data_IF_321247020549
#
_entry.id   IF_321247020549
#
_cell.length_a   1.000
_cell.length_b   1.000
_cell.length_c   1.000
_cell.angle_alpha   90.00
_cell.angle_beta   90.00
_cell.angle_gamma   90.00
#
_symmetry.space_group_name_H-M   'P 1'
#
loop_
_entity.id
_entity.type
_entity.pdbx_description
1 polymer ?
#
# COMPACT_ATOMS: atom_id res chain seq x y z
N UNK A 1 0.06 17.25 -14.83
CA UNK A 1 -0.79 17.57 -14.59
C UNK A 1 -1.42 16.37 -13.99
N UNK A 2 -1.72 16.77 -12.32
CA UNK A 2 -1.83 15.60 -11.28
C UNK A 2 -3.28 15.06 -11.75
N UNK A 3 -3.91 13.98 -11.44
CA UNK A 3 -4.85 13.71 -11.72
C UNK A 3 -6.37 13.82 -10.07
N UNK A 4 -5.94 14.98 -9.72
CA UNK A 4 -6.69 15.74 -8.60
C UNK A 4 -8.32 15.32 -9.16
N UNK A 5 -8.56 15.26 -10.30
CA UNK A 5 -10.04 14.94 -10.57
C UNK A 5 -10.66 13.83 -10.48
N UNK A 6 -9.44 12.93 -10.98
CA UNK A 6 -10.07 10.98 -11.07
C UNK A 6 -10.49 10.46 -9.13
N UNK A 7 -9.54 11.06 -8.62
CA UNK A 7 -9.76 10.71 -7.10
C UNK A 7 -10.93 11.60 -6.23
N UNK A 8 -11.42 13.00 -6.98
CA UNK A 8 -12.38 13.13 -6.22
C UNK A 8 -13.67 12.78 -7.05
N UNK A 9 -13.49 12.10 -7.77
CA UNK A 9 -14.93 11.53 -8.47
C UNK A 9 -14.58 10.00 -8.13
N UNK A 10 -14.17 9.37 -7.04
CA UNK A 10 -14.18 7.88 -6.25
C UNK A 10 -14.96 8.03 -5.39
N UNK A 11 -15.93 6.78 -5.01
CA UNK A 11 -16.59 6.64 -3.76
C UNK A 11 -15.83 6.94 -2.81
N UNK A 12 -16.35 7.78 -1.85
CA UNK A 12 -15.56 7.69 -0.21
C UNK A 12 -15.18 5.81 -0.20
N UNK A 13 -14.20 5.88 0.46
CA UNK A 13 -13.57 4.07 1.32
C UNK A 13 -14.52 3.31 1.23
N UNK A 14 -15.24 4.40 2.56
CA UNK A 14 -16.53 3.74 3.43
C UNK A 14 -17.46 3.16 2.39
N UNK A 15 -17.97 3.64 1.16
CA UNK A 15 -18.60 2.93 0.47
C UNK A 15 -17.94 2.22 -0.31
N UNK A 16 -16.85 1.83 -0.89
CA UNK A 16 -16.20 0.58 -1.37
C UNK A 16 -16.07 -0.77 -0.49
N UNK A 17 -15.91 0.12 0.92
CA UNK A 17 -16.00 -1.48 2.02
C UNK A 17 -17.71 -2.12 2.09
N UNK A 18 -18.11 -1.03 2.22
CA UNK A 18 -19.75 -1.59 2.42
C UNK A 18 -20.07 -2.27 0.44
N UNK A 19 -19.91 -1.65 -0.56
CA UNK A 19 -20.46 -2.13 -1.88
C UNK A 19 -19.70 -3.41 -2.29
N UNK A 20 -18.33 -3.78 -1.34
CA UNK A 20 -17.49 -5.10 -1.84
C UNK A 20 -17.76 -6.12 -0.47
N UNK A 21 -18.65 -5.60 0.60
CA UNK A 21 -18.67 -6.62 1.61
C UNK A 21 -17.31 -6.21 2.72
N UNK A 22 -16.32 -5.18 2.63
CA UNK A 22 -14.83 -5.55 3.24
C UNK A 22 -15.48 -5.69 4.60
N UNK A 23 -14.91 -6.40 5.60
CA UNK A 23 -15.09 -6.54 6.70
C UNK A 23 -13.31 -6.23 7.29
N UNK A 24 -12.56 -5.78 7.89
CA UNK A 24 -11.54 -6.22 8.54
C UNK A 24 -11.20 -7.31 9.32
N UNK A 25 -10.27 -8.36 8.92
CA UNK A 25 -10.11 -9.85 9.09
C UNK A 25 -9.11 -10.03 10.40
N UNK A 26 -9.31 -10.38 11.49
CA UNK A 26 -8.36 -10.70 12.37
C UNK A 26 -7.75 -11.98 12.00
N UNK A 27 -8.08 -12.94 11.06
CA UNK A 27 -7.08 -13.96 10.63
C UNK A 27 -6.33 -13.23 9.62
N UNK A 28 -6.68 -12.34 8.41
CA UNK A 28 -5.52 -11.69 7.97
C UNK A 28 -4.63 -10.73 8.53
N UNK A 29 -4.97 -10.25 9.66
CA UNK A 29 -4.69 -9.10 10.74
C UNK A 29 -4.36 -7.73 10.44
N UNK A 30 -5.58 -8.06 9.75
CA UNK A 30 -6.17 -6.45 9.15
C UNK A 30 -7.21 -5.25 9.95
N UNK A 31 -6.15 -4.21 9.97
CA UNK A 31 -6.49 -2.58 10.41
C UNK A 31 -7.07 -1.88 9.58
N UNK A 32 -7.89 -1.76 8.87
CA UNK A 32 -8.27 -0.36 7.84
C UNK A 32 -8.72 1.01 8.26
N UNK A 33 -7.25 1.64 8.03
CA UNK A 33 -7.08 3.04 8.08
C UNK A 33 -8.35 3.88 7.32
N UNK A 34 -9.64 4.60 7.78
CA UNK A 34 -10.03 5.44 7.15
C UNK A 34 -10.02 7.12 6.94
N UNK A 35 -9.12 7.81 7.93
CA UNK A 35 -8.60 8.77 7.88
C UNK A 35 -7.57 9.71 6.79
N UNK A 36 -8.33 10.55 6.23
CA UNK A 36 -8.02 10.77 4.64
C UNK A 36 -6.66 11.50 4.75
N UNK A 37 -6.80 12.33 5.87
CA UNK A 37 -5.50 13.48 6.19
C UNK A 37 -4.78 12.41 6.76
N UNK A 38 -4.99 11.70 8.15
CA UNK A 38 -3.78 10.95 8.25
C UNK A 38 -3.04 10.07 7.24
N UNK A 39 -4.11 9.74 6.30
CA UNK A 39 -2.93 8.86 5.26
C UNK A 39 -2.29 9.72 4.56
N UNK A 40 -3.14 10.74 3.99
CA UNK A 40 -1.81 11.96 2.83
C UNK A 40 -0.79 12.03 4.04
N UNK A 41 -0.84 12.60 5.43
CA UNK A 41 0.47 12.69 5.84
C UNK A 41 1.55 11.82 6.06
N UNK A 42 0.92 10.29 5.91
CA UNK A 42 1.74 9.26 5.94
C UNK A 42 2.50 8.84 4.59
N UNK A 43 1.51 9.23 3.67
CA UNK A 43 2.26 9.38 2.34
C UNK A 43 2.96 10.58 2.07
N UNK A 44 3.38 11.59 2.80
CA UNK A 44 4.02 13.02 2.36
C UNK A 44 5.51 12.27 3.57
N UNK A 45 5.40 11.59 4.12
CA UNK A 45 6.52 11.11 5.34
C UNK A 45 8.18 10.40 3.99
N UNK A 46 7.95 9.61 3.07
CA UNK A 46 9.45 9.49 2.47
C UNK A 46 10.06 10.91 1.98
N UNK A 47 9.06 11.90 1.51
CA UNK A 47 9.48 13.20 0.66
C UNK A 47 8.29 13.27 -0.60
N UNK A 48 8.75 13.62 -1.44
CA UNK A 48 8.02 13.33 -2.90
C UNK A 48 8.34 12.12 -3.43
N UNK A 49 6.90 11.70 -3.26
CA UNK A 49 6.58 10.75 -4.46
C UNK A 49 6.46 11.02 -5.65
N UNK A 50 5.86 12.06 -6.33
CA UNK A 50 6.00 12.60 -7.69
C UNK A 50 6.45 11.75 -8.64
N UNK A 51 6.17 10.94 -9.26
CA UNK A 51 6.66 9.60 -10.50
C UNK A 51 7.49 8.86 -9.71
N UNK A 52 7.56 8.78 -8.35
CA UNK A 52 8.08 7.38 -7.26
C UNK A 52 7.51 6.26 -7.91
N UNK A 53 8.59 4.99 -7.18
CA UNK A 53 7.59 3.78 -7.32
C UNK A 53 7.54 3.38 -5.93
N UNK A 54 6.56 2.96 -5.21
CA UNK A 54 6.25 2.50 -4.29
C UNK A 54 5.86 1.28 -4.23
N UNK A 55 6.38 0.39 -3.33
CA UNK A 55 5.84 -0.72 -2.74
C UNK A 55 5.18 -1.01 -1.45
N UNK A 56 3.81 -1.16 -1.74
CA UNK A 56 2.75 -1.30 -0.94
C UNK A 56 2.55 -2.95 -0.66
N UNK A 57 2.34 -2.96 1.06
CA UNK A 57 1.88 -4.59 1.35
C UNK A 57 0.50 -4.18 2.31
N UNK A 58 -0.27 -5.32 1.74
CA UNK A 58 -1.74 -5.16 2.10
C UNK A 58 -2.29 -3.70 2.27
N UNK A 59 -2.57 -3.49 0.63
CA UNK A 59 -3.66 -2.01 0.28
C UNK A 59 -5.02 -2.46 0.91
N UNK A 60 -5.44 -3.59 1.36
CA UNK A 60 -6.93 -3.55 1.65
C UNK A 60 -7.77 -2.66 0.91
N UNK A 61 -8.88 -2.38 0.82
CA UNK A 61 -9.68 -1.37 0.05
C UNK A 61 -8.94 0.00 -0.61
N UNK A 62 -7.69 -0.26 -0.07
CA UNK A 62 -7.13 0.99 -0.90
C UNK A 62 -6.88 2.76 -0.38
N UNK A 63 -7.39 2.36 1.19
CA UNK A 63 -7.11 3.64 1.91
C UNK A 63 -5.24 4.31 1.82
N UNK A 64 -4.89 4.00 1.64
CA UNK A 64 -3.79 4.64 1.71
C UNK A 64 -2.77 4.31 0.44
N UNK A 65 -3.55 3.51 -0.62
CA UNK A 65 -3.50 3.59 -2.00
C UNK A 65 -3.93 4.97 -2.25
N UNK A 66 -4.99 5.06 -2.09
CA UNK A 66 -5.30 6.54 -2.64
C UNK A 66 -4.54 7.63 -2.44
N UNK A 67 -4.02 7.98 -1.09
CA UNK A 67 -3.22 8.65 -0.86
C UNK A 67 -1.87 8.69 -1.46
N UNK A 68 -1.15 7.90 -1.91
CA UNK A 68 -0.17 7.48 -2.61
C UNK A 68 -0.44 7.90 -4.02
N UNK A 69 -1.34 7.36 -4.46
CA UNK A 69 -1.44 7.89 -6.06
C UNK A 69 -1.86 9.48 -6.31
N UNK A 70 -2.52 10.35 -5.02
CA UNK A 70 -2.91 11.24 -4.84
C UNK A 70 -1.15 12.32 -5.24
N UNK A 71 -0.33 11.61 -4.47
CA UNK A 71 1.02 11.83 -4.24
C UNK A 71 1.92 12.02 -5.43
N UNK A 72 1.28 11.25 -6.62
CA UNK A 72 1.80 11.11 -8.11
C UNK A 72 2.69 9.47 -7.96
N UNK A 73 2.30 8.43 -6.75
CA UNK A 73 3.47 7.70 -7.03
C UNK A 73 2.66 6.77 -8.33
N UNK A 74 3.90 5.58 -8.54
CA UNK A 74 3.50 4.19 -9.04
C UNK A 74 3.82 3.61 -8.41
N UNK A 75 2.59 2.61 -8.09
CA UNK A 75 2.30 1.77 -7.07
C UNK A 75 2.75 0.29 -7.35
N UNK A 76 3.29 -0.27 -7.01
CA UNK A 76 3.12 -1.64 -6.66
C UNK A 76 3.13 -2.57 -5.68
N UNK A 77 1.58 -2.99 -5.26
CA UNK A 77 0.75 -3.74 -4.31
C UNK A 77 0.38 -4.88 -4.31
N UNK A 78 0.78 -5.70 -2.93
CA UNK A 78 0.45 -7.33 -2.87
C UNK A 78 -0.40 -6.72 -1.95
N UNK A 79 -1.84 -7.56 -2.28
CA UNK A 79 -2.53 -7.89 -1.39
C UNK A 79 -3.15 -9.38 -1.51
N UNK A 80 -3.29 -10.32 0.05
CA UNK A 80 -3.27 -11.27 0.48
C UNK A 80 -5.28 -11.82 -0.04
N UNK A 81 -5.46 -10.83 0.91
CA UNK A 81 -6.95 -11.08 0.61
C UNK A 81 -7.95 -10.42 -0.40
N UNK A 82 -8.46 -11.56 -0.91
CA UNK A 82 -8.60 -11.65 -2.50
C UNK A 82 -10.27 -10.92 -2.84
N UNK A 83 -10.81 -10.46 -1.71
CA UNK A 83 -12.32 -9.88 -1.29
C UNK A 83 -11.85 -8.54 -1.43
N UNK A 84 -10.56 -8.24 -2.04
CA UNK A 84 -10.09 -6.75 -1.82
C UNK A 84 -9.38 -6.30 -3.38
N UNK A 85 -9.55 -7.83 -4.22
CA UNK A 85 -8.77 -7.27 -5.42
C UNK A 85 -9.77 -6.53 -6.34
N UNK A 86 -11.31 -6.96 -6.42
CA UNK A 86 -12.33 -5.72 -7.46
C UNK A 86 -11.94 -5.02 -6.72
N UNK A 87 -12.11 -4.32 -5.87
CA UNK A 87 -11.56 -3.05 -5.38
C UNK A 87 -10.63 -2.04 -5.44
N UNK A 88 -9.76 -3.02 -5.96
CA UNK A 88 -8.22 -2.51 -5.91
C UNK A 88 -8.08 -2.43 -7.32
N UNK A 89 -8.95 -2.86 -8.38
CA UNK A 89 -8.95 -2.99 -9.99
C UNK A 89 -9.87 -1.55 -10.20
N UNK A 90 -11.21 -1.59 -9.55
CA UNK A 90 -10.98 0.12 -10.08
C UNK A 90 -10.84 0.63 -9.74
N UNK A 91 -9.99 1.33 -8.41
CA UNK A 91 -8.95 1.60 -8.04
C UNK A 91 -7.81 2.24 -9.64
N UNK A 92 -7.30 0.91 -9.90
CA UNK A 92 -6.24 0.89 -10.89
C UNK A 92 -6.85 1.35 -12.37
N UNK A 93 -8.00 1.47 -12.57
CA UNK A 93 -8.76 1.58 -13.68
C UNK A 93 -9.20 3.29 -13.93
N UNK A 94 -9.10 3.85 -12.52
CA UNK A 94 -9.07 5.24 -12.67
C UNK A 94 -8.26 6.19 -12.34
N UNK A 95 -6.60 5.17 -12.37
CA UNK A 95 -5.41 5.60 -12.69
C UNK A 95 -4.13 4.89 -13.61
N UNK A 96 -4.71 4.86 -14.63
CA UNK A 96 -4.06 3.95 -15.91
C UNK A 96 -2.27 3.71 -15.69
N UNK A 97 -2.07 2.84 -15.43
CA UNK A 97 -0.93 2.34 -15.37
C UNK A 97 -0.02 2.87 -14.09
N UNK A 98 -0.84 3.45 -12.72
CA UNK A 98 0.13 3.76 -12.03
C UNK A 98 -0.05 3.09 -10.73
N UNK A 99 -1.27 1.97 -10.94
CA UNK A 99 -1.28 0.87 -9.50
C UNK A 99 -1.40 -0.34 -10.37
N UNK A 100 -0.52 -1.41 -10.24
CA UNK A 100 -0.25 -2.81 -10.56
C UNK A 100 -0.73 -3.79 -9.13
N UNK A 101 -1.69 -4.50 -9.17
CA UNK A 101 -1.54 -5.21 -7.84
C UNK A 101 -1.19 -6.79 -8.22
N UNK A 102 -0.69 -7.30 -7.41
CA UNK A 102 -0.14 -8.69 -7.08
C UNK A 102 -1.59 -9.66 -5.98
N UNK A 103 -2.18 -10.49 -6.34
CA UNK A 103 -2.91 -11.35 -5.45
C UNK A 103 -1.64 -12.60 -4.94
N UNK A 104 -1.10 -11.93 -3.63
CA UNK A 104 0.05 -13.30 -3.55
C UNK A 104 0.00 -12.89 -1.39
N UNK A 105 0.98 -13.63 -1.35
CA UNK A 105 1.48 -13.36 0.25
C UNK A 105 2.46 -12.71 0.10
N UNK A 106 2.91 -11.57 0.63
CA UNK A 106 3.55 -10.50 0.61
C UNK A 106 4.99 -11.34 1.36
N UNK A 107 4.97 -12.40 2.13
CA UNK A 107 6.26 -13.30 2.65
C UNK A 107 6.60 -14.04 1.31
N UNK A 108 6.08 -14.28 0.63
CA UNK A 108 6.35 -15.11 -0.84
C UNK A 108 7.16 -14.64 -1.68
N UNK A 109 6.77 -13.27 -1.90
CA UNK A 109 7.06 -12.32 -3.42
C UNK A 109 8.52 -11.78 -3.04
N UNK A 110 9.45 -11.57 -3.79
CA UNK A 110 10.10 -11.02 -4.29
C UNK A 110 9.87 -9.45 -4.92
N UNK A 111 10.00 -8.67 -3.71
CA UNK A 111 9.73 -7.27 -3.56
C UNK A 111 10.64 -6.23 -4.58
N UNK A 112 11.86 -6.80 -4.60
CA UNK A 112 12.74 -5.99 -5.79
C UNK A 112 12.61 -6.25 -6.86
N UNK A 113 12.06 -7.57 -7.19
CA UNK A 113 11.77 -7.69 -8.82
C UNK A 113 10.76 -7.06 -8.96
N UNK A 114 9.34 -6.98 -8.08
CA UNK A 114 8.31 -6.56 -8.56
C UNK A 114 8.57 -4.89 -8.58
N UNK A 115 9.21 -4.16 -7.38
CA UNK A 115 9.14 -2.48 -7.58
C UNK A 115 10.22 -1.98 -8.42
N UNK A 116 11.57 -2.97 -8.15
CA UNK A 116 12.74 -2.39 -8.88
C UNK A 116 13.38 -1.51 -7.86
N UNK A 117 14.61 -1.27 -7.98
CA UNK A 117 15.86 -1.02 -7.25
C UNK A 117 15.38 0.94 -7.14
N UNK A 118 15.54 1.62 -5.80
CA UNK A 118 15.14 2.48 -5.21
C UNK A 118 13.66 2.57 -5.31
N UNK A 119 13.07 2.05 -4.91
CA UNK A 119 11.56 2.09 -4.79
C UNK A 119 11.48 2.37 -3.50
N UNK A 120 10.55 3.25 -2.93
CA UNK A 120 10.14 3.60 -1.40
C UNK A 120 9.01 2.63 -0.68
N UNK A 121 9.55 1.40 0.30
CA UNK A 121 8.27 1.01 1.02
C UNK A 121 7.19 1.63 2.08
N UNK A 122 6.09 1.58 1.68
CA UNK A 122 4.95 2.63 2.07
C UNK A 122 4.10 1.70 2.49
N UNK A 123 3.42 1.28 3.79
CA UNK A 123 2.44 0.56 3.97
C UNK A 123 1.64 0.62 5.35
N UNK A 124 0.50 0.05 5.77
CA UNK A 124 0.00 -0.02 6.89
C UNK A 124 -0.30 -1.81 7.46
N UNK A 125 1.11 -2.02 7.67
CA UNK A 125 1.37 -3.68 7.75
C UNK A 125 0.55 -4.50 8.57
N UNK A 126 -0.02 -5.81 7.72
CA UNK A 126 -1.11 -6.65 8.37
C UNK A 126 -0.01 -7.03 9.82
N UNK A 127 -0.80 -7.25 10.91
CA UNK A 127 0.12 -7.01 12.88
C UNK A 127 0.72 -8.73 12.21
N UNK A 128 0.00 -9.58 11.92
CA UNK A 128 0.83 -11.00 11.68
C UNK A 128 2.03 -11.21 10.93
N UNK A 129 2.34 -10.34 9.90
CA UNK A 129 3.41 -10.48 9.06
C UNK A 129 4.23 -9.26 9.58
N UNK A 130 3.97 -8.06 10.07
CA UNK A 130 4.45 -6.85 10.14
C UNK A 130 5.95 -7.06 10.97
N UNK A 131 6.28 -7.61 11.68
CA UNK A 131 7.41 -7.67 12.28
C UNK A 131 8.10 -8.51 11.53
N UNK A 132 7.75 -9.31 10.91
CA UNK A 132 8.89 -10.83 10.03
C UNK A 132 9.59 -9.49 8.68
N UNK A 133 8.40 -9.13 7.97
CA UNK A 133 8.95 -8.30 7.16
C UNK A 133 9.63 -7.12 7.07
N UNK A 134 9.76 -6.74 8.38
CA UNK A 134 10.36 -5.04 8.88
C UNK A 134 11.56 -6.31 9.29
N UNK A 135 11.98 -7.39 9.83
CA UNK A 135 13.46 -7.61 10.17
C UNK A 135 13.74 -7.88 8.31
N UNK A 136 13.22 -8.64 7.63
CA UNK A 136 13.93 -8.99 6.40
C UNK A 136 14.39 -7.89 5.34
N UNK A 137 13.35 -7.16 5.60
CA UNK A 137 14.09 -5.59 5.06
C UNK A 137 15.62 -4.93 5.52
N UNK A 138 15.31 -4.85 6.93
CA UNK A 138 16.48 -4.32 7.83
C UNK A 138 17.72 -5.53 8.24
N UNK A 139 17.74 -6.64 7.23
CA UNK A 139 18.40 -7.34 7.38
C UNK A 139 19.28 -7.93 6.07
N UNK A 140 18.95 -7.31 5.08
CA UNK A 140 18.54 -7.65 3.69
C UNK A 140 20.40 -7.62 3.12
N UNK A 141 21.16 -7.87 2.32
CA UNK A 141 22.62 -8.08 1.89
C UNK A 141 22.40 -8.36 0.34
N UNK A 142 23.42 -7.13 -0.51
CA UNK A 142 24.20 -6.47 -0.17
C UNK A 142 23.46 -5.28 1.05
N UNK A 143 24.55 -4.56 1.49
CA UNK A 143 24.02 -3.07 1.93
C UNK A 143 24.91 -2.28 1.81
N UNK A 144 24.06 -0.60 0.68
CA UNK A 144 22.88 -0.26 0.79
C UNK A 144 21.77 -1.46 0.35
N UNK A 145 20.48 -1.51 1.06
CA UNK A 145 19.58 -1.87 0.27
C UNK A 145 18.91 -1.08 -0.99
N UNK A 146 17.95 -2.33 -1.85
CA UNK A 146 17.53 -2.09 -2.77
C UNK A 146 16.24 -1.07 -2.70
N UNK A 147 15.93 -0.88 -1.60
CA UNK A 147 14.77 0.11 -0.73
C UNK A 147 15.45 1.33 -0.96
N UNK A 148 14.75 2.57 -1.32
CA UNK A 148 15.46 3.86 -0.77
C UNK A 148 14.66 4.29 0.58
N UNK A 149 13.72 4.14 1.14
CA UNK A 149 12.89 4.28 2.09
C UNK A 149 12.01 3.62 2.54
N UNK A 150 12.04 3.01 4.33
CA UNK A 150 10.97 2.51 4.78
C UNK A 150 9.74 3.08 5.65
N UNK A 151 8.59 3.45 5.16
CA UNK A 151 7.66 4.15 6.22
C UNK A 151 6.15 2.97 6.37
N UNK A 152 6.57 2.68 7.65
CA UNK A 152 5.59 1.56 8.06
C UNK A 152 4.92 1.83 9.10
N UNK A 153 3.64 1.80 9.17
CA UNK A 153 2.53 1.30 10.38
C UNK A 153 2.72 0.19 10.74
N UNK A 154 2.15 0.22 12.13
CA UNK A 154 2.20 -1.21 13.31
C UNK A 154 1.78 -0.75 14.34
N UNK A 155 0.55 -2.16 14.93
CA UNK A 155 -0.22 -1.61 16.27
C UNK A 155 0.73 -1.23 17.01
N UNK A 156 0.29 -0.18 18.20
CA UNK A 156 1.03 0.35 18.78
C UNK A 156 1.62 -0.87 20.04
N UNK A 157 1.14 -1.69 20.19
CA UNK A 157 1.42 -3.42 20.85
C UNK A 157 2.18 -3.86 20.52
N UNK A 158 2.59 -4.23 18.94
CA UNK A 158 3.92 -4.55 18.52
C UNK A 158 4.97 -3.68 18.39
N UNK A 159 4.65 -2.28 18.05
CA UNK A 159 6.05 -1.63 18.15
C UNK A 159 6.57 -1.72 19.38
#
# INVERSE_FOLDING_TARGET
MRSDSAIDNLPPLREVIAAHGLNASKALGQNFLLDEQLLDRIAAIPGSLDGARVYEVGPGPGGLTRALLRAGAKIFAVERDQRCIPALAQLGDAFPGQLQVVSDDAMGIDARALAGDGAHIVANLPYNIGTALLVRWLTIEPWPPWWASLTLMFQKEVA
#
